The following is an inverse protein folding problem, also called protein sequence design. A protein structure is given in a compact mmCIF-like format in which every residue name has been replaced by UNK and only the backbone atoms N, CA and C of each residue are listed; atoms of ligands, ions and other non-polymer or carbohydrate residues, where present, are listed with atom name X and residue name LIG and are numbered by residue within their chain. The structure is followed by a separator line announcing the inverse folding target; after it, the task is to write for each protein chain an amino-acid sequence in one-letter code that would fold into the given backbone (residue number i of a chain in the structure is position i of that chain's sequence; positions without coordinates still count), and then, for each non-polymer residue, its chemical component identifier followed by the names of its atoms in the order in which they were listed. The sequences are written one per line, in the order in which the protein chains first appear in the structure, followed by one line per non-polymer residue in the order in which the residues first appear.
data_IF_532744765956
#
_entry.id   IF_532744765956
#
_cell.length_a   1.000
_cell.length_b   1.000
_cell.length_c   1.000
_cell.angle_alpha   90.00
_cell.angle_beta   90.00
_cell.angle_gamma   90.00
#
_symmetry.space_group_name_H-M   'P 1'
#
loop_
_entity.id
_entity.type
_entity.pdbx_description
1 polymer ?
#
# COMPACT_ATOMS: atom_id res chain seq x y z
N UNK A 1 5.59 -20.11 -10.64
CA UNK A 1 4.93 -19.64 -9.02
C UNK A 1 3.76 -18.38 -9.10
N UNK A 2 3.35 -18.69 -8.37
CA UNK A 2 1.94 -18.08 -8.08
C UNK A 2 1.82 -17.43 -6.69
N UNK A 3 1.78 -16.57 -6.71
CA UNK A 3 1.56 -15.52 -4.94
C UNK A 3 0.17 -15.54 -5.05
N UNK A 4 -0.92 -15.57 -4.31
CA UNK A 4 -2.20 -15.01 -3.79
C UNK A 4 -2.49 -15.10 -2.56
N UNK A 5 -4.01 -14.78 -1.89
CA UNK A 5 -4.21 -14.53 -1.29
C UNK A 5 -5.21 -13.14 -0.66
N UNK A 6 -5.37 -12.77 0.79
CA UNK A 6 -5.97 -11.86 1.04
C UNK A 6 -4.72 -11.03 1.35
N UNK A 7 -5.10 -9.22 1.16
CA UNK A 7 -4.03 -8.78 1.44
C UNK A 7 -4.61 -6.99 1.64
N UNK A 8 -3.80 -6.03 2.76
CA UNK A 8 -4.04 -4.80 2.93
C UNK A 8 -3.34 -4.10 2.42
N UNK A 9 -3.64 -2.50 1.49
CA UNK A 9 -3.02 -1.74 1.76
C UNK A 9 -3.11 -0.35 2.05
N UNK A 10 -2.76 0.64 2.24
CA UNK A 10 -2.52 1.62 3.02
C UNK A 10 -2.37 2.75 2.13
N UNK A 11 -3.33 3.68 2.41
CA UNK A 11 -3.08 5.38 2.22
C UNK A 11 -2.81 6.23 3.36
N UNK A 12 -1.58 6.29 3.14
CA UNK A 12 -1.25 6.81 4.82
C UNK A 12 -1.05 8.67 4.19
N UNK A 13 -2.35 9.78 4.94
CA UNK A 13 -2.36 10.75 4.18
C UNK A 13 -1.48 11.87 4.92
N UNK A 14 -1.24 12.71 4.46
CA UNK A 14 0.09 13.42 4.95
C UNK A 14 -0.23 15.11 4.67
N UNK A 15 -0.04 16.12 5.56
CA UNK A 15 -0.37 17.69 5.28
C UNK A 15 0.04 17.74 3.38
N UNK A 16 -0.76 18.92 3.09
CA UNK A 16 -0.50 19.47 1.69
C UNK A 16 -0.94 18.15 0.86
N UNK A 17 -1.76 17.70 0.96
CA UNK A 17 -2.68 16.80 0.14
C UNK A 17 -1.08 15.73 -0.54
N UNK A 18 -0.13 15.33 0.45
CA UNK A 18 0.72 13.92 0.28
C UNK A 18 0.34 13.07 1.00
N UNK A 19 0.72 11.57 0.12
CA UNK A 19 0.56 10.96 0.04
C UNK A 19 2.02 10.15 0.42
N UNK A 20 2.24 8.59 1.38
CA UNK A 20 3.58 7.99 1.22
C UNK A 20 3.29 6.72 0.24
N UNK A 21 4.16 6.46 -0.24
CA UNK A 21 4.48 5.47 -0.92
C UNK A 21 5.98 4.84 -1.18
N UNK A 22 6.13 3.36 -1.21
CA UNK A 22 7.05 2.56 -1.22
C UNK A 22 7.59 2.68 -3.02
N UNK A 23 8.98 2.16 -3.30
CA UNK A 23 9.29 1.55 -4.39
C UNK A 23 9.68 0.01 -4.02
N UNK A 24 9.08 -0.32 -4.95
CA UNK A 24 9.23 -2.11 -4.42
C UNK A 24 10.70 -3.04 -4.88
N UNK A 25 11.26 -3.85 -3.76
CA UNK A 25 12.28 -4.29 -3.71
C UNK A 25 12.23 -5.76 -4.15
N UNK A 26 11.04 -6.23 -4.24
CA UNK A 26 10.75 -7.56 -4.33
C UNK A 26 9.51 -7.61 -5.57
N UNK A 27 9.49 -8.78 -6.41
CA UNK A 27 8.45 -9.29 -7.18
C UNK A 27 6.90 -9.46 -6.98
N UNK A 28 6.13 -9.64 -7.32
CA UNK A 28 5.87 -8.86 -8.27
C UNK A 28 6.04 -7.49 -8.75
N UNK A 29 6.28 -6.86 -9.70
CA UNK A 29 6.56 -5.08 -9.82
C UNK A 29 7.84 -4.69 -9.18
N UNK A 30 9.04 -5.33 -9.24
CA UNK A 30 9.96 -5.09 -8.96
C UNK A 30 10.70 -3.48 -9.63
N UNK A 31 10.61 -2.38 -8.81
CA UNK A 31 11.02 -1.39 -9.24
C UNK A 31 9.96 -0.08 -9.66
N UNK A 32 8.80 -0.72 -9.01
CA UNK A 32 7.11 0.00 -9.36
C UNK A 32 6.91 0.71 -7.80
N UNK A 33 6.43 1.89 -7.83
CA UNK A 33 5.63 2.43 -6.43
C UNK A 33 4.44 1.84 -6.55
N UNK A 34 4.57 1.73 -5.40
CA UNK A 34 3.12 0.75 -4.59
C UNK A 34 2.87 1.74 -3.56
N UNK A 35 1.44 1.11 -2.58
CA UNK A 35 1.22 1.43 -1.83
C UNK A 35 2.11 0.59 -0.56
N UNK A 36 1.90 1.37 0.79
CA UNK A 36 2.31 0.47 1.64
C UNK A 36 1.44 -0.82 1.96
N UNK A 37 1.70 -1.85 2.52
CA UNK A 37 0.82 -2.89 2.53
C UNK A 37 1.82 -4.32 2.66
N UNK A 38 0.76 -5.16 2.45
CA UNK A 38 1.23 -6.53 2.32
C UNK A 38 0.21 -7.95 2.57
N UNK A 39 0.15 -9.12 2.91
CA UNK A 39 -0.58 -9.80 2.66
C UNK A 39 -0.73 -10.40 4.47
N UNK A 40 -2.00 -10.69 4.29
CA UNK A 40 -2.58 -11.09 6.00
C UNK A 40 -1.81 -12.14 6.55
N UNK A 41 -1.17 -12.41 7.47
CA UNK A 41 -1.07 -13.69 8.58
C UNK A 41 -2.14 -14.44 8.90
N UNK A 42 -2.05 -15.48 9.36
CA UNK A 42 -3.13 -16.41 9.92
C UNK A 42 -3.63 -16.26 10.71
N UNK A 43 -4.95 -15.82 11.01
CA UNK A 43 -5.54 -15.20 12.31
C UNK A 43 -5.47 -13.77 12.36
N UNK A 44 -5.16 -13.26 11.35
CA UNK A 44 -5.06 -11.68 11.16
C UNK A 44 -6.36 -10.80 10.93
N UNK A 45 -6.79 -10.12 10.96
CA UNK A 45 -7.48 -8.91 10.48
C UNK A 45 -7.08 -8.45 9.49
N UNK A 46 -7.67 -8.31 8.31
CA UNK A 46 -7.13 -6.95 7.38
C UNK A 46 -6.46 -5.79 8.08
N UNK A 47 -7.40 -4.93 9.06
CA UNK A 47 -6.86 -4.01 10.09
C UNK A 47 -5.95 -3.99 10.18
N UNK A 48 -5.27 -5.32 11.41
CA UNK A 48 -4.53 -5.77 11.75
C UNK A 48 -3.22 -5.79 10.86
N UNK A 49 -3.29 -6.50 9.99
CA UNK A 49 -2.45 -6.56 8.81
C UNK A 49 -2.11 -5.29 8.57
N UNK A 50 -2.67 -4.07 8.09
CA UNK A 50 -2.08 -2.88 7.20
C UNK A 50 -1.38 -2.49 8.38
N UNK A 51 -1.79 -2.54 10.06
CA UNK A 51 -1.04 -1.64 10.92
C UNK A 51 0.60 -2.46 10.80
N UNK A 52 0.18 -3.67 10.95
CA UNK A 52 1.72 -4.64 11.25
C UNK A 52 2.71 -4.31 9.46
N UNK A 53 1.90 -4.24 8.38
CA UNK A 53 2.99 -3.86 7.26
C UNK A 53 3.35 -2.28 7.33
N UNK A 54 2.01 -1.34 7.43
CA UNK A 54 2.80 -0.18 7.37
C UNK A 54 4.15 -0.37 8.43
N UNK A 55 4.23 -0.85 9.45
CA UNK A 55 5.23 -0.46 10.90
C UNK A 55 6.43 -1.65 9.95
N UNK A 56 6.50 -1.93 10.11
CA UNK A 56 7.16 -2.59 8.84
C UNK A 56 8.05 -2.25 8.27
N UNK A 57 7.20 -1.62 7.37
CA UNK A 57 8.04 -1.55 5.83
C UNK A 57 8.38 0.06 5.88
N UNK A 58 8.02 0.92 6.78
CA UNK A 58 7.92 2.60 7.03
C UNK A 58 8.45 2.93 8.17
N UNK A 59 8.13 1.79 9.58
CA UNK A 59 8.68 2.70 10.37
C UNK A 59 7.36 3.29 11.01
N UNK A 60 6.41 3.64 10.76
CA UNK A 60 5.09 4.26 11.02
C UNK A 60 4.34 3.80 11.70
N UNK A 61 3.52 4.03 12.84
CA UNK A 61 2.65 3.58 13.64
C UNK A 61 1.18 4.76 13.50
N UNK A 62 0.38 3.70 12.66
CA UNK A 62 -0.77 4.06 11.88
C UNK A 62 -2.34 3.72 12.96
N UNK A 63 -3.00 4.66 13.08
CA UNK A 63 -4.35 3.97 12.91
C UNK A 63 -5.45 3.96 11.95
N UNK A 64 -6.30 2.77 11.81
CA UNK A 64 -7.44 3.24 10.57
C UNK A 64 -8.18 4.13 10.72
N UNK A 65 -8.50 4.87 9.94
CA UNK A 65 -9.41 5.72 9.79
C UNK A 65 -10.79 5.42 9.00
N UNK A 66 -10.91 4.87 7.78
CA UNK A 66 -11.66 4.12 7.28
C UNK A 66 -11.18 3.22 6.06
N UNK A 67 -12.37 2.44 5.65
CA UNK A 67 -12.11 1.80 4.37
C UNK A 67 -11.90 2.15 3.13
N UNK A 68 -11.22 2.39 2.47
CA UNK A 68 -11.50 2.99 1.15
C UNK A 68 -12.03 1.94 0.58
N UNK A 69 -11.91 0.31 -0.31
CA UNK A 69 -12.53 -0.26 -0.51
C UNK A 69 -11.66 -1.88 -0.53
N UNK A 70 -12.44 -2.69 -1.40
CA UNK A 70 -12.30 -3.64 -1.31
C UNK A 70 -11.96 -4.12 -3.02
N UNK A 71 -11.25 -4.92 -3.31
CA UNK A 71 -10.16 -4.82 -5.11
C UNK A 71 -9.92 -6.82 -5.37
N UNK A 72 -9.70 -6.90 -6.38
CA UNK A 72 -9.19 -7.65 -6.84
C UNK A 72 -7.95 -7.75 -8.29
N UNK A 73 -6.86 -8.30 -7.63
CA UNK A 73 -5.41 -7.64 -8.47
C UNK A 73 -5.11 -9.51 -9.16
N UNK A 74 -4.74 -9.54 -10.12
CA UNK A 74 -4.55 -10.34 -10.75
C UNK A 74 -3.62 -10.28 -12.14
N UNK A 75 -2.59 -11.21 -12.26
CA UNK A 75 -2.15 -11.07 -13.60
C UNK A 75 -0.46 -11.93 -13.61
N UNK A 76 0.46 -11.47 -14.70
CA UNK A 76 1.20 -11.78 -14.21
C UNK A 76 2.42 -10.38 -14.71
N UNK A 77 3.10 -10.83 -13.52
CA UNK A 77 4.62 -9.47 -13.70
C UNK A 77 5.77 -9.78 -13.34
N UNK A 78 6.75 -9.78 -13.90
CA UNK A 78 8.19 -9.99 -13.62
C UNK A 78 8.32 -11.59 -13.69
N UNK A 79 7.41 -12.33 -14.20
CA UNK A 79 7.16 -13.84 -14.30
C UNK A 79 6.91 -14.45 -13.28
N UNK A 80 6.00 -13.58 -12.53
CA UNK A 80 5.40 -14.08 -11.15
C UNK A 80 3.50 -14.07 -11.49
N UNK A 81 2.72 -15.12 -11.14
CA UNK A 81 1.55 -15.10 -11.54
C UNK A 81 1.11 -14.66 -9.86
N UNK A 82 0.04 -13.25 -9.70
CA UNK A 82 -0.36 -12.80 -8.53
C UNK A 82 -2.17 -12.89 -8.36
N UNK A 83 -2.36 -13.23 -7.29
CA UNK A 83 -3.97 -13.40 -7.42
C UNK A 83 -4.38 -12.92 -5.83
N UNK A 84 -4.33 -11.52 -5.92
CA UNK A 84 -4.56 -11.01 -4.27
C UNK A 84 -6.40 -10.21 -4.23
N UNK A 85 -7.01 -10.03 -3.28
CA UNK A 85 -7.95 -9.64 -2.41
C UNK A 85 -7.64 -8.44 -2.06
N UNK A 86 -7.40 -7.11 -2.17
CA UNK A 86 -6.72 -6.29 -1.17
C UNK A 86 -7.87 -5.57 -0.78
N UNK A 87 -7.98 -5.18 0.79
CA UNK A 87 -8.84 -3.98 1.41
C UNK A 87 -7.76 -3.10 1.50
N UNK A 88 -8.45 -1.57 1.16
CA UNK A 88 -7.66 -0.94 1.19
C UNK A 88 -8.15 0.04 2.45
N UNK A 89 -7.41 0.58 3.39
CA UNK A 89 -7.58 1.52 4.16
C UNK A 89 -6.53 2.95 4.34
N UNK A 90 -7.88 4.14 4.03
CA UNK A 90 -7.13 5.37 4.43
C UNK A 90 -6.51 5.51 6.20
N UNK A 91 -5.44 5.21 6.91
CA UNK A 91 -4.76 5.06 7.86
C UNK A 91 -4.15 7.31 8.34
N UNK A 92 -3.83 7.14 9.32
CA UNK A 92 -3.15 8.46 10.06
C UNK A 92 -2.36 7.89 10.87
N UNK A 93 -1.02 8.86 10.50
CA UNK A 93 -0.05 8.10 11.50
C UNK A 93 -0.31 8.76 13.14
N UNK A 94 -0.27 8.08 14.09
CA UNK A 94 0.32 8.27 15.38
C UNK A 94 1.36 8.17 15.92
N UNK A 95 2.64 7.68 15.07
CA UNK A 95 3.76 7.97 16.10
C UNK A 95 4.50 6.96 15.07
N UNK A 96 5.97 6.67 15.82
CA UNK A 96 7.09 6.14 15.09
C UNK A 96 7.53 7.39 14.38
N UNK A 97 8.80 6.63 13.36
CA UNK A 97 9.69 7.53 12.67
C UNK A 97 9.72 6.62 11.32
N UNK A 98 9.87 7.49 10.50
CA UNK A 98 10.05 6.92 9.16
C UNK A 98 11.22 6.57 8.97
N UNK A 99 11.36 5.02 8.40
CA UNK A 99 12.74 4.31 8.17
C UNK A 99 12.36 3.24 7.24
N UNK A 100 13.03 3.07 5.97
CA UNK A 100 12.86 2.21 5.15
C UNK A 100 13.30 0.74 5.64
N UNK A 101 12.30 -0.13 5.07
CA UNK A 101 12.39 -1.70 5.68
C UNK A 101 14.09 -1.78 4.50
N UNK A 102 15.03 -2.73 4.98
CA UNK A 102 16.01 -3.04 4.58
C UNK A 102 15.82 -4.29 3.81
N UNK A 103 16.22 -4.87 2.34
CA UNK A 103 16.11 -5.84 1.46
C UNK A 103 14.57 -6.13 0.88
N UNK A 104 13.24 -5.34 1.32
CA UNK A 104 11.87 -5.00 0.44
C UNK A 104 11.47 -4.10 0.02
N UNK A 105 12.02 -2.91 0.79
CA UNK A 105 12.00 -1.69 0.28
C UNK A 105 13.54 -0.65 -0.72
N UNK A 106 13.13 -0.24 -1.87
CA UNK A 106 14.01 0.79 -2.69
C UNK A 106 13.85 1.59 -2.06
N UNK A 107 12.73 2.86 -1.72
CA UNK A 107 12.51 3.77 -1.37
C UNK A 107 11.30 4.00 -0.75
N UNK A 108 11.39 5.09 0.36
CA UNK A 108 10.14 5.76 0.53
C UNK A 108 10.10 7.26 0.41
N UNK A 109 8.72 7.51 -0.23
CA UNK A 109 8.83 9.07 -0.79
C UNK A 109 7.75 9.47 -0.44
N UNK A 110 7.38 10.89 0.11
CA UNK A 110 5.91 11.51 -0.32
C UNK A 110 5.85 12.13 -1.59
N UNK A 111 4.81 11.90 -2.03
CA UNK A 111 4.22 12.68 -3.33
C UNK A 111 2.59 13.25 -3.23
N UNK A 112 2.79 14.31 -4.22
CA UNK A 112 1.56 15.16 -3.98
C UNK A 112 0.41 14.16 -4.90
N UNK A 113 -0.72 14.15 -4.18
CA UNK A 113 -1.72 13.44 -5.30
C UNK A 113 -2.24 13.99 -6.57
N UNK A 114 -1.41 15.20 -6.76
CA UNK A 114 -1.08 15.58 -7.94
C UNK A 114 -0.29 15.44 -9.21
N UNK A 115 0.67 14.30 -8.07
CA UNK A 115 2.13 14.31 -8.97
C UNK A 115 2.21 12.88 -9.14
N UNK A 116 1.25 11.96 -8.95
CA UNK A 116 1.57 10.65 -8.34
C UNK A 116 2.30 9.71 -9.58
N UNK A 117 3.07 8.91 -9.28
CA UNK A 117 4.23 8.61 -10.66
C UNK A 117 2.89 7.40 -11.65
N UNK A 118 3.00 7.47 -12.91
CA UNK A 118 2.53 6.08 -13.75
C UNK A 118 2.91 5.03 -13.41
N UNK A 119 3.84 4.03 -12.99
CA UNK A 119 3.96 2.99 -12.83
C UNK A 119 4.06 2.63 -11.21
N UNK A 120 2.46 2.31 -11.35
CA UNK A 120 2.20 2.28 -10.37
C UNK A 120 2.08 0.86 -10.15
N UNK A 121 2.39 0.04 -8.92
CA UNK A 121 1.95 -1.65 -8.61
C UNK A 121 0.28 -1.89 -8.92
N UNK A 122 0.63 -3.19 -9.47
CA UNK A 122 -1.09 -3.39 -8.81
C UNK A 122 -2.76 -2.55 -9.43
N UNK A 123 -3.16 -2.45 -8.82
CA UNK A 123 -4.43 -1.55 -8.88
C UNK A 123 -4.39 -0.41 -7.75
N UNK A 124 -3.09 0.25 -7.45
CA UNK A 124 -3.38 1.00 -6.73
C UNK A 124 -3.43 2.14 -7.23
N UNK A 125 -3.36 2.60 -8.39
CA UNK A 125 -4.04 3.79 -9.67
C UNK A 125 -5.49 4.06 -8.92
N UNK A 126 -6.33 3.23 -8.90
CA UNK A 126 -7.88 3.23 -8.87
C UNK A 126 -7.85 2.83 -7.33
N UNK A 127 -7.25 2.39 -6.53
CA UNK A 127 -7.75 2.56 -4.74
C UNK A 127 -7.14 4.07 -4.50
N UNK A 128 -6.06 5.07 -5.08
CA UNK A 128 -5.63 6.11 -5.06
C UNK A 128 -6.78 7.26 -5.77
N UNK A 129 -7.27 6.82 -6.72
CA UNK A 129 -8.31 7.67 -7.70
C UNK A 129 -9.69 7.56 -6.79
N UNK A 130 -9.80 6.31 -5.97
CA UNK A 130 -11.15 6.01 -5.29
C UNK A 130 -11.14 7.01 -4.03
N UNK A 131 -9.87 6.88 -3.02
CA UNK A 131 -9.32 7.51 -2.06
C UNK A 131 -10.05 9.05 -2.06
N UNK A 132 -9.47 9.40 -3.60
CA UNK A 132 -9.23 11.37 -4.02
C UNK A 132 -10.90 11.81 -4.39
N UNK A 133 -11.30 10.69 -4.94
CA UNK A 133 -12.73 11.02 -5.47
C UNK A 133 -13.74 11.09 -3.83
N UNK A 134 -13.73 10.15 -2.88
CA UNK A 134 -13.86 10.34 -1.56
C UNK A 134 -14.21 11.38 -1.06
N UNK A 135 -12.72 11.80 -0.90
CA UNK A 135 -12.43 13.82 -0.57
C UNK A 135 -13.43 14.50 -0.70
N UNK A 136 -13.91 14.47 -2.05
CA UNK A 136 -14.15 15.51 -2.92
C UNK A 136 -15.91 15.73 -2.65
N UNK A 137 -16.59 14.37 -1.56
CA UNK A 137 -17.88 14.67 -1.41
C UNK A 137 -17.94 15.10 0.07
#
# INVERSE_FOLDING_TARGET
MKYSGRTATAIIEFPADMILLIKRETVPFRGYWALPGGRSERGETVEQTIIREVKEETGLEVEVVRKIGEYHEEGIQDKVEYDYYPACFLVKVIGGEMQKQIGEIQDLKLFSLQNIPENLAFVHNQMIKDYSSSRES
#
